data_IF_046275047256
#
_entry.id   IF_046275047256
#
_cell.length_a   1.000
_cell.length_b   1.000
_cell.length_c   1.000
_cell.angle_alpha   90.00
_cell.angle_beta   90.00
_cell.angle_gamma   90.00
#
_symmetry.space_group_name_H-M   'P 1'
#
loop_
_entity.id
_entity.type
_entity.pdbx_description
1 polymer ?
#
# COMPACT_ATOMS: atom_id res chain seq x y z
N UNK A 1 10.23 -32.70 5.85
CA UNK A 1 9.42 -31.71 6.07
C UNK A 1 9.68 -30.46 4.99
N UNK A 2 8.79 -30.51 3.45
CA UNK A 2 9.65 -29.04 2.49
C UNK A 2 9.71 -27.66 3.60
N UNK A 3 10.79 -27.62 3.35
CA UNK A 3 10.72 -25.94 3.74
C UNK A 3 9.21 -25.17 3.21
N UNK A 4 8.51 -24.07 3.89
CA UNK A 4 7.64 -23.72 3.47
C UNK A 4 8.51 -22.53 3.45
N UNK A 5 8.46 -22.31 1.86
CA UNK A 5 9.06 -21.05 1.46
C UNK A 5 8.44 -20.04 1.40
N UNK A 6 9.10 -19.16 2.66
CA UNK A 6 8.14 -18.06 3.20
C UNK A 6 7.97 -16.90 2.26
N UNK A 7 6.52 -16.76 2.16
CA UNK A 7 6.12 -15.17 2.03
C UNK A 7 5.92 -14.35 2.02
N UNK A 8 6.79 -13.07 1.47
CA UNK A 8 6.47 -11.46 2.68
C UNK A 8 5.49 -12.27 3.61
N UNK A 9 5.98 -11.05 4.75
CA UNK A 9 5.17 -11.24 5.63
C UNK A 9 3.70 -10.34 5.80
N UNK A 10 2.66 -11.24 5.83
CA UNK A 10 1.28 -9.98 5.64
C UNK A 10 1.56 -8.94 6.60
N UNK A 11 1.09 -8.08 6.22
CA UNK A 11 1.35 -6.26 6.86
C UNK A 11 0.81 -6.19 8.19
N UNK A 12 1.41 -5.90 9.20
CA UNK A 12 1.31 -5.75 10.37
C UNK A 12 -0.16 -4.57 10.72
N UNK A 13 -1.13 -5.06 11.75
CA UNK A 13 -2.38 -4.11 11.96
C UNK A 13 -2.90 -2.93 10.97
N UNK A 14 -3.78 -3.09 9.94
CA UNK A 14 -3.65 -1.95 8.51
C UNK A 14 -4.58 -0.74 9.67
N UNK A 15 -4.46 0.55 8.78
CA UNK A 15 -4.81 1.57 9.29
C UNK A 15 -5.94 1.10 8.01
N UNK A 16 -7.67 1.21 8.48
CA UNK A 16 -8.49 1.36 7.16
C UNK A 16 -8.24 2.62 6.27
N UNK A 17 -9.02 2.30 5.01
CA UNK A 17 -8.78 3.72 4.56
C UNK A 17 -9.36 4.09 4.68
N UNK A 18 -9.39 5.78 4.84
CA UNK A 18 -10.31 6.78 5.65
C UNK A 18 -11.69 7.15 4.86
N UNK A 19 -12.08 6.74 5.37
CA UNK A 19 -13.77 7.11 4.35
C UNK A 19 -14.16 9.05 4.29
N UNK A 20 -15.08 9.16 4.08
CA UNK A 20 -15.22 10.66 4.11
C UNK A 20 -15.34 11.13 4.90
N UNK A 21 -16.62 10.30 5.88
CA UNK A 21 -16.91 10.69 7.44
C UNK A 21 -15.61 10.82 8.16
N UNK A 22 -14.74 9.80 8.24
CA UNK A 22 -12.89 10.21 8.91
C UNK A 22 -12.62 11.66 7.93
N UNK A 23 -12.59 12.01 6.71
CA UNK A 23 -12.01 13.16 6.13
C UNK A 23 -12.91 13.90 7.21
N UNK A 24 -13.57 14.56 7.16
CA UNK A 24 -14.89 15.46 7.35
C UNK A 24 -14.34 15.51 9.06
N UNK A 25 -14.07 14.53 9.79
CA UNK A 25 -13.92 14.35 11.47
C UNK A 25 -12.70 15.30 11.30
N UNK A 26 -11.69 14.47 10.62
CA UNK A 26 -10.48 15.21 10.82
C UNK A 26 -10.42 16.78 10.55
N UNK A 27 -10.86 17.19 9.66
CA UNK A 27 -10.92 18.69 9.34
C UNK A 27 -11.70 19.76 10.59
N UNK A 28 -12.67 18.86 11.03
CA UNK A 28 -13.68 19.57 12.32
C UNK A 28 -12.36 19.32 13.94
N UNK A 29 -11.86 18.26 13.94
CA UNK A 29 -11.22 18.37 14.96
C UNK A 29 -10.11 19.27 14.74
N UNK A 30 -9.44 19.13 13.37
CA UNK A 30 -8.26 20.21 13.60
C UNK A 30 -8.74 21.64 13.91
N UNK A 31 -10.56 22.13 13.35
CA UNK A 31 -10.33 22.82 13.23
C UNK A 31 -10.72 23.71 14.66
N UNK A 32 -11.47 22.87 15.46
CA UNK A 32 -11.60 22.61 16.90
C UNK A 32 -9.94 22.89 17.88
N UNK A 33 -9.24 22.17 17.58
CA UNK A 33 -8.09 22.37 18.17
C UNK A 33 -7.21 23.36 17.98
N UNK A 34 -7.48 23.75 16.70
CA UNK A 34 -6.85 25.20 15.98
C UNK A 34 -7.67 26.61 16.67
N UNK A 35 -8.79 26.53 16.84
CA UNK A 35 -9.36 27.71 17.04
C UNK A 35 -9.58 28.31 18.54
N UNK A 36 -9.54 26.84 19.41
CA UNK A 36 -9.96 26.56 20.46
C UNK A 36 -11.43 26.86 21.33
N UNK A 37 -11.64 26.94 22.39
CA UNK A 37 -12.71 27.08 23.09
C UNK A 37 -13.04 28.22 23.98
N UNK A 38 -14.45 28.76 24.36
CA UNK A 38 -14.23 30.03 25.66
C UNK A 38 -13.31 29.48 26.86
N UNK A 39 -13.40 28.12 27.13
CA UNK A 39 -12.77 27.81 28.29
C UNK A 39 -11.10 26.67 27.54
N UNK A 40 -10.74 26.93 26.67
CA UNK A 40 -9.87 26.07 26.10
C UNK A 40 -8.64 27.13 25.07
N UNK A 41 -7.67 27.13 25.40
CA UNK A 41 -7.12 28.17 24.12
C UNK A 41 -6.80 27.33 23.36
N UNK A 42 -6.31 28.23 22.03
CA UNK A 42 -6.12 27.27 20.36
C UNK A 42 -4.97 26.41 20.92
N UNK A 43 -4.68 25.65 20.28
CA UNK A 43 -3.47 24.76 19.73
C UNK A 43 -2.53 25.41 18.70
N UNK A 44 -0.75 25.47 19.01
CA UNK A 44 -0.40 25.77 17.67
C UNK A 44 -0.39 24.74 16.71
N UNK A 45 -0.30 25.11 15.77
CA UNK A 45 -0.36 24.39 14.31
C UNK A 45 0.80 23.01 14.01
N UNK A 46 1.86 23.39 15.13
CA UNK A 46 2.44 21.72 15.09
C UNK A 46 2.13 21.00 16.45
N UNK A 47 1.47 21.55 17.37
CA UNK A 47 0.85 20.65 18.10
C UNK A 47 0.14 19.81 17.58
N UNK A 48 -1.06 20.36 17.04
CA UNK A 48 -2.54 19.89 16.21
C UNK A 48 -1.90 18.68 15.04
N UNK A 49 -0.92 18.91 14.13
CA UNK A 49 -0.06 18.21 13.13
C UNK A 49 0.35 16.76 14.39
N UNK A 50 1.41 17.36 15.20
CA UNK A 50 2.03 16.01 15.99
C UNK A 50 0.88 15.08 16.90
N UNK A 51 -0.79 15.25 16.51
CA UNK A 51 -1.77 14.64 17.24
C UNK A 51 -2.04 14.36 16.08
N UNK A 52 -2.41 15.23 14.42
CA UNK A 52 -2.68 14.25 13.70
C UNK A 52 -1.46 13.25 13.14
N UNK A 53 -0.81 13.30 13.39
CA UNK A 53 0.21 12.15 13.33
C UNK A 53 0.29 10.79 13.69
N UNK A 54 0.33 11.14 15.42
CA UNK A 54 -0.07 10.54 16.69
C UNK A 54 -1.49 9.06 16.56
N UNK A 55 -2.52 10.04 16.01
CA UNK A 55 -3.76 9.49 15.73
C UNK A 55 -3.89 8.83 14.61
N UNK A 56 -2.90 8.52 13.82
CA UNK A 56 -3.00 8.38 12.25
C UNK A 56 -3.32 8.59 11.21
N UNK A 57 -3.69 9.42 11.44
CA UNK A 57 -4.61 10.63 10.29
C UNK A 57 -3.72 10.38 9.03
N UNK A 58 -4.14 9.76 8.24
CA UNK A 58 -3.86 9.53 6.95
C UNK A 58 -4.75 10.33 5.83
N UNK A 59 -4.59 10.43 4.43
CA UNK A 59 -5.05 10.72 3.18
C UNK A 59 -4.34 10.38 1.85
N UNK A 60 -4.97 10.04 0.99
CA UNK A 60 -4.83 9.38 -0.38
C UNK A 60 -3.77 11.03 -0.94
N UNK A 61 -2.33 10.91 -1.46
CA UNK A 61 -2.10 11.77 -1.98
C UNK A 61 -2.35 12.19 -3.76
N UNK A 62 -3.33 12.93 -3.77
CA UNK A 62 -4.24 13.18 -4.87
C UNK A 62 -3.52 14.26 -5.86
N UNK A 63 -2.82 14.72 -5.79
CA UNK A 63 -2.01 15.57 -6.47
C UNK A 63 -0.74 15.22 -6.97
N UNK A 64 0.51 14.33 -6.38
CA UNK A 64 1.04 13.76 -6.95
C UNK A 64 1.59 12.83 -7.24
N UNK A 65 1.29 11.44 -6.66
CA UNK A 65 1.65 9.99 -6.32
C UNK A 65 0.55 9.31 -6.62
N UNK A 66 -0.06 8.46 -7.71
CA UNK A 66 -0.69 7.21 -8.00
C UNK A 66 0.00 7.02 -9.06
N UNK A 67 0.71 5.82 -9.29
CA UNK A 67 1.51 5.02 -10.48
C UNK A 67 0.57 3.70 -10.59
N UNK A 68 -0.20 4.26 -12.26
CA UNK A 68 -0.69 3.29 -12.43
C UNK A 68 -0.21 2.72 -13.57
N UNK A 69 -0.64 1.34 -13.84
CA UNK A 69 -0.45 0.33 -15.59
C UNK A 69 -1.67 -0.40 -15.62
N UNK A 70 -1.40 -0.16 -17.13
CA UNK A 70 -2.67 -1.13 -17.58
C UNK A 70 -1.81 -2.13 -18.61
N UNK A 71 -0.89 -2.50 -18.62
CA UNK A 71 0.48 -3.64 -18.83
C UNK A 71 -0.42 -4.83 -18.65
N UNK A 72 -0.98 -5.99 -19.03
CA UNK A 72 -1.30 -6.94 -18.86
C UNK A 72 -0.28 -7.86 -18.32
N UNK A 73 -0.57 -8.46 -17.02
CA UNK A 73 1.22 -9.18 -16.52
C UNK A 73 0.73 -11.04 -16.62
N UNK A 74 0.95 -11.90 -16.54
CA UNK A 74 0.48 -13.46 -16.38
C UNK A 74 2.06 -13.75 -16.03
N UNK A 75 1.73 -14.34 -14.08
CA UNK A 75 2.79 -15.36 -13.64
C UNK A 75 1.91 -16.95 -14.01
N UNK A 76 2.56 -18.53 -14.11
CA UNK A 76 1.87 -19.74 -14.34
C UNK A 76 2.68 -20.91 -14.14
N UNK A 77 2.46 -21.42 -12.40
CA UNK A 77 3.98 -22.31 -11.95
C UNK A 77 3.44 -23.84 -12.86
N UNK A 78 4.37 -24.02 -13.34
CA UNK A 78 4.70 -24.96 -14.44
C UNK A 78 5.38 -26.65 -13.92
N UNK A 79 5.63 -26.17 -13.08
CA UNK A 79 6.73 -27.44 -12.49
C UNK A 79 5.78 -27.92 -11.24
N UNK A 80 5.61 -29.16 -11.07
CA UNK A 80 5.29 -30.63 -9.98
C UNK A 80 5.80 -29.71 -8.74
N UNK A 81 7.22 -29.43 -8.18
CA UNK A 81 7.02 -29.09 -7.32
C UNK A 81 6.10 -28.23 -6.27
N UNK A 82 5.58 -28.47 -5.43
CA UNK A 82 4.87 -27.55 -4.70
C UNK A 82 5.26 -26.45 -4.04
N UNK A 83 6.77 -26.62 -3.48
CA UNK A 83 7.56 -25.75 -3.06
C UNK A 83 8.14 -24.49 -3.75
N UNK A 84 7.52 -24.59 -5.21
CA UNK A 84 8.94 -23.73 -6.37
C UNK A 84 7.85 -22.59 -6.52
N UNK A 85 8.41 -21.55 -6.33
CA UNK A 85 7.36 -19.64 -6.18
C UNK A 85 7.70 -19.86 -7.89
N UNK A 86 7.02 -19.01 -8.75
CA UNK A 86 7.36 -18.37 -9.69
C UNK A 86 6.56 -17.15 -9.65
N UNK A 87 7.93 -15.69 -10.30
CA UNK A 87 7.36 -14.47 -9.93
C UNK A 87 7.73 -13.80 -11.05
N UNK A 88 7.29 -12.38 -11.00
CA UNK A 88 6.83 -11.86 -12.32
C UNK A 88 7.23 -10.13 -11.97
N UNK A 89 8.16 -9.44 -11.93
CA UNK A 89 7.81 -7.97 -11.78
C UNK A 89 7.28 -7.41 -12.49
N UNK A 90 6.12 -6.13 -12.16
CA UNK A 90 5.05 -6.28 -13.27
C UNK A 90 5.37 -4.47 -13.30
N UNK A 91 5.29 -3.49 -12.44
CA UNK A 91 5.63 -2.45 -12.56
C UNK A 91 6.45 -1.69 -11.27
N UNK A 92 7.06 -0.55 -11.45
CA UNK A 92 7.78 -0.06 -10.27
C UNK A 92 7.31 1.51 -10.62
N UNK A 93 7.74 2.44 -9.42
CA UNK A 93 7.87 3.76 -9.36
C UNK A 93 9.16 4.08 -10.15
N UNK A 94 9.19 5.40 -10.30
CA UNK A 94 10.53 6.37 -10.53
C UNK A 94 11.34 6.52 -9.04
N UNK A 95 12.80 6.26 -9.27
CA UNK A 95 13.65 6.41 -7.97
C UNK A 95 13.15 7.34 -7.17
N UNK A 96 13.05 7.12 -5.73
CA UNK A 96 12.49 7.79 -4.72
C UNK A 96 13.20 9.12 -4.74
N UNK A 97 12.39 11.01 -4.44
CA UNK A 97 13.07 11.96 -4.37
C UNK A 97 13.02 11.80 -2.41
N UNK A 98 14.35 12.82 -1.80
CA UNK A 98 14.31 13.12 -0.47
C UNK A 98 12.85 13.59 -0.19
N UNK A 99 11.83 14.21 -1.25
CA UNK A 99 10.75 14.71 -1.11
C UNK A 99 9.85 13.48 -1.21
N UNK A 100 10.36 12.58 -1.99
CA UNK A 100 9.00 11.11 -1.53
C UNK A 100 9.44 10.30 -0.31
N UNK A 101 10.59 10.53 0.02
CA UNK A 101 10.78 9.83 1.57
C UNK A 101 10.26 10.60 2.65
N UNK A 102 10.20 11.49 2.72
CA UNK A 102 9.55 12.57 3.98
C UNK A 102 8.49 12.88 3.72
N UNK A 103 7.49 12.82 2.56
CA UNK A 103 6.00 12.50 2.28
C UNK A 103 5.48 11.34 2.59
N UNK A 104 6.06 10.29 1.95
CA UNK A 104 5.48 8.67 1.72
C UNK A 104 5.36 8.66 3.24
N UNK A 105 3.83 8.35 3.93
CA UNK A 105 3.62 7.74 4.83
C UNK A 105 2.99 6.18 4.94
N UNK A 106 2.31 6.00 3.65
CA UNK A 106 1.90 4.94 3.67
C UNK A 106 1.41 4.93 2.23
N UNK A 107 1.08 3.25 1.22
CA UNK A 107 0.77 2.67 0.15
C UNK A 107 0.39 1.69 0.37
N UNK A 108 -0.42 2.01 -0.83
CA UNK A 108 -1.76 0.57 -1.06
C UNK A 108 -2.07 0.17 -2.82
N UNK A 109 -1.44 -0.97 -2.41
CA UNK A 109 -1.44 -1.66 -4.10
C UNK A 109 -3.41 -1.70 -4.37
N UNK A 110 -4.01 -1.53 -5.15
CA UNK A 110 -5.38 -1.66 -5.96
C UNK A 110 -4.93 -2.66 -7.48
N UNK A 111 -5.71 -3.50 -7.67
CA UNK A 111 -5.16 -4.70 -9.04
C UNK A 111 -7.04 -4.54 -9.53
N UNK A 112 -6.66 -4.85 -11.06
CA UNK A 112 -7.78 -5.46 -11.60
C UNK A 112 -7.01 -6.56 -12.14
N UNK A 113 -7.50 -8.07 -11.31
CA UNK A 113 -6.73 -9.24 -11.55
C UNK A 113 -7.85 -10.25 -11.12
N UNK A 114 -6.81 -11.36 -11.75
CA UNK A 114 -8.13 -12.83 -11.08
C UNK A 114 -7.03 -14.35 -10.99
N UNK A 115 -7.57 -15.04 -10.35
CA UNK A 115 -7.39 -16.24 -10.36
C UNK A 115 -7.71 -17.23 -11.58
N UNK A 116 -6.73 -18.49 -11.60
CA UNK A 116 -7.14 -19.93 -12.23
C UNK A 116 -7.25 -20.75 -11.62
N UNK A 117 -6.83 -20.84 -9.89
CA UNK A 117 -6.57 -21.83 -9.49
C UNK A 117 -7.78 -22.36 -8.45
N UNK A 118 -7.41 -23.54 -8.34
CA UNK A 118 -8.76 -24.02 -7.15
C UNK A 118 -8.02 -25.13 -5.88
N UNK A 119 -8.96 -24.81 -5.04
CA UNK A 119 -7.91 -25.91 -3.99
C UNK A 119 -9.25 -26.64 -3.53
N UNK A 120 -9.04 -28.05 -2.87
CA UNK A 120 -9.76 -28.54 -1.94
C UNK A 120 -9.57 -28.32 -0.50
N UNK A 121 -8.56 -27.55 0.07
CA UNK A 121 -8.08 -27.35 0.76
C UNK A 121 -9.13 -26.76 2.33
N UNK A 122 -8.86 -27.37 3.52
CA UNK A 122 -10.18 -26.41 4.45
C UNK A 122 -8.91 -25.73 5.50
N UNK A 123 -9.06 -24.87 5.62
CA UNK A 123 -9.72 -23.76 5.26
C UNK A 123 -8.94 -23.15 3.81
N UNK A 124 -9.34 -22.88 2.60
CA UNK A 124 -9.06 -22.52 1.10
C UNK A 124 -8.03 -21.35 1.42
N UNK A 125 -6.40 -22.34 1.13
CA UNK A 125 -5.30 -21.21 0.52
C UNK A 125 -5.67 -20.85 -0.75
N UNK A 126 -5.34 -19.95 -0.58
CA UNK A 126 -4.65 -19.06 -2.24
C UNK A 126 -3.27 -19.15 -2.12
N UNK A 127 -2.87 -19.53 -3.43
CA UNK A 127 -1.49 -19.97 -4.10
C UNK A 127 -0.84 -18.79 -5.05
N UNK A 128 -1.81 -17.52 -5.29
CA UNK A 128 -1.17 -16.66 -5.95
C UNK A 128 -1.66 -15.30 -5.46
N UNK A 129 -0.42 -14.38 -5.40
CA UNK A 129 -0.52 -13.32 -4.45
C UNK A 129 0.10 -11.90 -5.59
N UNK A 130 0.07 -11.19 -4.53
CA UNK A 130 0.60 -9.46 -4.89
C UNK A 130 1.79 -9.57 -3.61
N UNK A 131 2.91 -9.01 -3.94
CA UNK A 131 3.69 -8.37 -3.26
C UNK A 131 3.98 -7.17 -3.43
N UNK A 132 4.56 -6.12 -2.53
CA UNK A 132 4.62 -4.81 -2.82
C UNK A 132 6.67 -4.66 -2.11
N UNK A 133 7.61 -4.95 -2.81
CA UNK A 133 8.76 -4.66 -1.90
C UNK A 133 9.39 -3.00 -2.44
N UNK A 134 10.17 -3.03 -1.58
CA UNK A 134 11.34 -2.17 -1.92
C UNK A 134 12.83 -2.64 -3.15
N UNK A 135 13.23 -1.94 -3.92
CA UNK A 135 14.37 -2.48 -4.72
C UNK A 135 15.61 -1.31 -4.76
N UNK A 136 16.46 -1.85 -4.31
CA UNK A 136 17.57 -0.69 -4.15
C UNK A 136 18.49 -1.44 -5.50
N UNK A 137 19.47 -0.57 -6.03
CA UNK A 137 20.24 -1.13 -7.38
C UNK A 137 19.94 -2.50 -8.27
N UNK A 138 18.13 -2.71 -7.99
CA UNK A 138 17.71 -3.47 -8.88
C UNK A 138 17.21 -4.79 -7.77
N UNK A 139 17.74 -4.43 -6.70
CA UNK A 139 17.70 -6.29 -6.12
C UNK A 139 16.96 -5.36 -4.54
N UNK A 140 15.93 -6.61 -4.58
CA UNK A 140 14.75 -6.41 -3.13
C UNK A 140 15.47 -6.50 -1.78
N UNK A 141 15.10 -5.41 -1.39
CA UNK A 141 15.44 -5.58 0.36
C UNK A 141 14.64 -6.15 1.17
N UNK A 142 15.31 -7.30 1.66
CA UNK A 142 14.23 -8.23 2.51
C UNK A 142 13.57 -7.72 3.57
N UNK A 143 13.80 -7.13 4.56
CA UNK A 143 13.18 -6.07 5.35
C UNK A 143 11.65 -5.37 4.73
N UNK A 144 12.09 -4.94 3.47
CA UNK A 144 10.84 -3.75 2.86
C UNK A 144 9.99 -4.91 1.73
N UNK A 145 9.64 -6.00 2.31
CA UNK A 145 8.35 -6.62 1.19
C UNK A 145 7.30 -7.26 2.51
N UNK A 146 6.32 -6.61 1.41
CA UNK A 146 5.25 -7.05 1.73
C UNK A 146 4.25 -7.84 1.15
N UNK A 147 3.22 -8.74 1.61
CA UNK A 147 2.28 -9.37 0.55
C UNK A 147 0.92 -8.51 0.48
N UNK A 148 0.67 -8.03 -0.34
CA UNK A 148 -0.57 -7.29 -0.40
C UNK A 148 -1.84 -7.68 -0.04
N UNK A 149 -1.97 -8.53 -0.98
CA UNK A 149 -3.30 -9.56 -1.23
C UNK A 149 -3.19 -10.57 -2.20
N UNK A 150 -4.36 -11.29 -1.51
CA UNK A 150 -4.59 -13.11 -2.51
C UNK A 150 -5.67 -12.06 -4.06
N UNK A 151 -6.21 -13.10 -4.93
CA UNK A 151 -6.86 -12.81 -5.71
C UNK A 151 -8.11 -13.92 -5.41
N UNK A 152 -9.28 -13.52 -5.22
CA UNK A 152 -10.24 -14.05 -4.83
C UNK A 152 -10.30 -15.55 -5.60
N UNK A 153 -10.55 -16.31 -4.93
CA UNK A 153 -10.57 -17.82 -5.25
C UNK A 153 -11.27 -18.42 -6.51
N UNK A 154 -10.59 -18.66 -7.25
CA UNK A 154 -11.91 -19.39 -8.44
C UNK A 154 -12.44 -18.33 -9.70
N UNK A 155 -12.08 -17.33 -9.24
CA UNK A 155 -12.21 -15.77 -9.80
C UNK A 155 -12.37 -15.75 -11.70
N UNK A 156 -13.05 -16.20 -12.32
CA UNK A 156 -12.97 -16.15 -13.58
C UNK A 156 -12.79 -14.87 -14.38
N UNK A 157 -13.26 -14.03 -13.35
CA UNK A 157 -13.64 -12.25 -14.15
C UNK A 157 -12.21 -11.58 -13.55
N UNK A 158 -11.92 -10.47 -14.34
CA UNK A 158 -11.08 -9.76 -13.65
C UNK A 158 -12.01 -8.97 -12.50
N UNK A 159 -11.88 -8.77 -11.50
CA UNK A 159 -11.97 -8.17 -10.40
C UNK A 159 -11.29 -7.18 -10.36
N UNK A 160 -11.65 -5.66 -9.23
CA UNK A 160 -11.04 -4.80 -8.87
C UNK A 160 -10.53 -5.55 -7.22
N UNK A 161 -9.51 -5.37 -6.77
CA UNK A 161 -9.05 -6.04 -5.54
C UNK A 161 -8.30 -4.65 -4.44
N UNK A 162 -8.50 -4.28 -3.82
CA UNK A 162 -8.01 -3.41 -2.80
C UNK A 162 -7.32 -4.15 -1.44
N UNK A 163 -5.94 -4.30 -1.59
CA UNK A 163 -5.15 -4.71 -0.90
C UNK A 163 -4.92 -3.55 0.33
N UNK A 164 -4.11 -4.63 1.48
CA UNK A 164 -4.13 -3.71 2.53
C UNK A 164 -3.31 -2.37 2.63
N UNK A 165 -3.40 -1.20 3.59
CA UNK A 165 -2.70 0.00 3.66
C UNK A 165 -0.82 -0.49 4.20
N UNK A 166 -0.32 -0.52 3.68
CA UNK A 166 1.21 -0.64 4.42
C UNK A 166 1.70 0.76 4.74
N UNK A 167 2.02 0.94 6.18
CA UNK A 167 3.18 2.03 6.72
C UNK A 167 4.14 1.76 6.29
N UNK A 168 4.51 3.14 5.44
CA UNK A 168 6.51 3.15 4.80
C UNK A 168 7.08 3.26 5.75
N UNK A 169 8.16 2.03 6.34
CA UNK A 169 9.16 1.86 7.21
C UNK A 169 10.08 3.65 6.73
N UNK A 170 9.34 4.79 6.77
CA UNK A 170 10.53 5.91 6.75
C UNK A 170 12.39 5.47 7.17
N UNK A 171 12.23 5.06 7.55
CA UNK A 171 14.15 5.39 8.59
C UNK A 171 14.56 4.05 7.77
N UNK A 172 14.07 3.65 6.47
CA UNK A 172 14.47 2.48 6.15
C UNK A 172 14.61 2.69 4.51
N UNK A 173 13.58 3.67 4.14
CA UNK A 173 13.89 4.06 2.98
C UNK A 173 15.01 5.16 2.44
N UNK A 174 15.35 5.20 1.20
CA UNK A 174 16.76 5.70 0.66
C UNK A 174 16.52 6.24 -0.59
N UNK A 175 17.03 7.28 -0.54
CA UNK A 175 17.12 7.99 -1.95
C UNK A 175 17.19 7.23 -2.96
N UNK A 176 16.75 7.29 -4.28
CA UNK A 176 16.62 6.54 -5.30
C UNK A 176 16.49 5.34 -5.29
N UNK A 177 16.23 4.70 -3.60
CA UNK A 177 15.04 3.42 -3.75
C UNK A 177 13.60 3.63 -4.68
N UNK A 178 13.71 1.97 -5.24
CA UNK A 178 12.06 2.16 -6.21
C UNK A 178 11.57 1.11 -5.40
N UNK A 179 9.79 1.81 -5.59
CA UNK A 179 8.78 0.51 -5.47
C UNK A 179 8.57 -0.02 -6.25
N UNK A 180 8.61 -1.59 -5.75
CA UNK A 180 7.83 -2.27 -7.45
C UNK A 180 7.20 -3.22 -6.73
N UNK A 181 6.11 -3.90 -7.63
CA UNK A 181 5.18 -4.53 -7.62
C UNK A 181 5.46 -5.82 -8.11
N UNK A 182 4.99 -7.31 -7.60
CA UNK A 182 5.41 -8.28 -8.27
C UNK A 182 4.12 -8.98 -7.91
N UNK A 183 3.78 -10.22 -8.98
CA UNK A 183 2.74 -11.57 -8.97
C UNK A 183 3.40 -12.55 -8.50
N UNK A 184 3.07 -13.26 -7.80
CA UNK A 184 3.41 -15.11 -7.49
C UNK A 184 2.46 -15.80 -7.92
N UNK A 185 2.85 -16.99 -8.15
CA UNK A 185 2.16 -18.21 -8.14
C UNK A 185 2.52 -19.46 -7.62
N UNK A 186 2.21 -20.25 -6.29
CA UNK A 186 2.87 -21.08 -6.19
C UNK A 186 2.20 -22.81 -6.55
N UNK A 187 2.51 -23.53 -6.48
CA UNK A 187 1.61 -25.06 -6.92
C UNK A 187 1.51 -25.24 -8.07
N UNK A 188 1.36 -26.45 -8.52
CA UNK A 188 1.56 -26.71 -10.20
C UNK A 188 0.21 -26.44 -10.37
N UNK A 189 -0.11 -25.62 -11.95
CA UNK A 189 -0.86 -24.73 -12.84
C UNK A 189 -1.79 -23.64 -11.97
N UNK A 190 -1.50 -23.75 -10.70
CA UNK A 190 -1.65 -21.84 -10.28
C UNK A 190 -1.18 -20.94 -11.20
N UNK A 191 -1.73 -19.67 -10.91
CA UNK A 191 -1.42 -18.38 -12.27
C UNK A 191 -2.19 -17.61 -11.36
N UNK A 192 -1.35 -16.78 -11.83
CA UNK A 192 -1.89 -14.84 -11.34
C UNK A 192 -1.79 -14.22 -12.46
N UNK A 193 -2.96 -13.43 -12.95
CA UNK A 193 -3.04 -12.68 -13.98
C UNK A 193 -3.79 -11.23 -13.81
N UNK A 194 -3.42 -10.55 -13.73
CA UNK A 194 -3.39 -9.02 -13.66
C UNK A 194 -3.99 -8.16 -15.33
N UNK A 195 -4.73 -7.28 -15.01
CA UNK A 195 -4.63 -6.46 -16.33
C UNK A 195 -4.16 -4.47 -15.91
N UNK A 196 -5.08 -4.28 -14.53
CA UNK A 196 -4.69 -3.11 -13.81
C UNK A 196 -3.88 -3.05 -12.95
N UNK A 197 -2.93 -2.29 -12.75
CA UNK A 197 -2.48 -1.83 -11.52
C UNK A 197 -2.48 -0.45 -10.78
N UNK A 198 -3.09 -0.08 -9.81
CA UNK A 198 -2.56 0.83 -9.17
C UNK A 198 -1.90 1.06 -7.66
N UNK A 199 -0.87 2.19 -7.46
CA UNK A 199 -0.06 2.09 -5.91
C UNK A 199 -0.36 3.56 -5.76
N UNK A 200 -1.27 3.55 -4.89
CA UNK A 200 -1.61 4.86 -4.21
C UNK A 200 -0.79 4.61 -2.96
N UNK A 201 -0.76 6.28 -3.00
CA UNK A 201 0.21 6.87 -1.80
C UNK A 201 -0.27 7.25 -0.82
N UNK A 202 0.03 7.22 0.16
CA UNK A 202 -1.04 8.25 2.19
C UNK A 202 -0.16 9.13 2.07
N UNK A 203 -0.48 10.59 2.76
CA UNK A 203 0.72 11.33 3.17
C UNK A 203 -0.36 11.42 4.62
N UNK A 204 0.03 11.92 5.69
CA UNK A 204 -0.25 12.56 6.90
C UNK A 204 -1.19 13.47 6.19
N UNK A 205 -2.45 13.51 7.35
CA UNK A 205 -3.24 15.07 7.08
C UNK A 205 -2.81 16.03 7.42
N UNK A 206 -2.59 16.73 6.59
CA UNK A 206 -2.12 18.67 6.30
C UNK A 206 -3.05 19.08 6.21
N UNK A 207 -3.68 20.42 7.07
CA UNK A 207 -4.57 21.01 7.14
C UNK A 207 -4.43 22.09 6.07
N UNK A 208 -5.01 22.31 4.90
CA UNK A 208 -4.37 23.63 4.35
C UNK A 208 -4.96 24.56 5.39
N UNK A 209 -4.08 25.48 5.63
CA UNK A 209 -4.26 26.86 6.61
C UNK A 209 -4.20 27.60 5.23
N UNK A 210 -5.00 28.35 5.35
CA UNK A 210 -5.37 29.56 4.22
C UNK A 210 -4.12 30.64 4.67
N UNK A 211 -3.05 30.97 4.32
CA UNK A 211 -2.60 32.14 4.49
C UNK A 211 -3.84 33.66 4.71
N UNK A 212 -3.56 33.81 6.31
CA UNK A 212 -4.20 35.19 6.25
C UNK A 212 -3.50 36.13 6.09
N UNK A 213 -3.71 36.55 4.39
CA UNK A 213 -3.32 37.61 3.78
C UNK A 213 -4.13 38.70 4.26
N UNK A 214 -3.27 39.05 4.81
CA UNK A 214 -4.35 40.33 5.55
C UNK A 214 -4.81 40.60 6.92
N UNK A 215 -4.36 40.20 8.33
CA UNK A 215 -4.98 40.81 9.44
C UNK A 215 -3.84 41.77 9.56
N UNK A 216 -3.71 43.01 9.08
CA UNK A 216 -3.20 43.76 10.15
C UNK A 216 -4.47 44.31 11.23
#
# INVERSE_FOLDING_TARGET
MPQKLLSAPDPEPILPPPTHENVLLYHQVWRALWDGAPKRAALPPEIVSCIAIFAGWILPDRTHRMIQTSKRVFVKCRTSDESAKVSRRWFTTEPLSEHDIADIVAFQLVTGSKDQGWTTLVPPESFSWFEVAVEREGKPVSQLQWKSHHNELCGKAMSRVEGAIILAPRAHLQVRDVIVVWLYAQSYAWSNEAEKGALLFYKWFQPVVPLRIGQE
#
